data_IF_073403321328
#
_entry.id   IF_073403321328
#
_cell.length_a   1.000
_cell.length_b   1.000
_cell.length_c   1.000
_cell.angle_alpha   90.00
_cell.angle_beta   90.00
_cell.angle_gamma   90.00
#
_symmetry.space_group_name_H-M   'P 1'
#
loop_
_entity.id
_entity.type
_entity.pdbx_description
1 polymer ?
#
# COMPACT_ATOMS: atom_id res chain seq x y z
N UNK A 1 -7.09 -17.88 7.28
CA UNK A 1 -6.51 -17.97 8.43
C UNK A 1 -7.06 -16.87 9.07
N UNK A 2 -7.66 -16.88 10.47
CA UNK A 2 -8.07 -15.84 11.13
C UNK A 2 -6.74 -15.82 12.31
N UNK A 3 -6.83 -14.59 12.56
CA UNK A 3 -5.40 -14.43 13.79
C UNK A 3 -6.27 -15.03 15.42
N UNK A 4 -5.24 -15.30 16.09
CA UNK A 4 -4.93 -15.65 16.93
C UNK A 4 -5.95 -14.43 18.39
N UNK A 5 -5.94 -14.94 19.62
CA UNK A 5 -6.03 -14.00 20.65
C UNK A 5 -4.40 -12.98 20.55
N UNK A 6 -3.20 -13.83 20.85
CA UNK A 6 -2.52 -13.61 21.13
C UNK A 6 -1.80 -12.66 19.85
N UNK A 7 -1.88 -12.83 18.50
CA UNK A 7 -1.93 -12.32 17.43
C UNK A 7 -2.24 -10.70 18.04
N UNK A 8 -3.63 -10.89 18.34
CA UNK A 8 -4.65 -9.14 18.01
C UNK A 8 -3.62 -8.69 19.22
N UNK A 9 -3.36 -9.06 20.33
CA UNK A 9 -3.24 -8.98 21.50
C UNK A 9 -2.13 -7.78 21.47
N UNK A 10 -0.81 -8.73 20.07
CA UNK A 10 0.07 -8.08 20.10
C UNK A 10 -0.02 -6.72 19.07
N UNK A 11 -0.91 -7.08 17.72
CA UNK A 11 -1.00 -6.04 16.91
C UNK A 11 -1.60 -4.64 17.88
N UNK A 12 -2.60 -4.41 18.75
CA UNK A 12 -3.01 -3.66 19.47
C UNK A 12 -2.09 -2.98 20.46
N UNK A 13 -1.04 -3.85 21.11
CA UNK A 13 0.24 -3.12 22.40
C UNK A 13 1.46 -2.61 20.91
N UNK A 14 1.72 -3.46 20.04
CA UNK A 14 2.98 -2.61 19.06
C UNK A 14 2.38 -2.06 17.89
N UNK A 15 1.33 -2.33 17.44
CA UNK A 15 0.91 -1.13 15.88
C UNK A 15 1.37 -1.92 15.32
N UNK A 16 1.94 -3.31 14.95
CA UNK A 16 2.02 -4.10 13.92
C UNK A 16 2.35 -5.55 13.86
N UNK A 17 1.79 -6.46 12.98
CA UNK A 17 2.31 -8.09 13.29
C UNK A 17 2.96 -8.52 12.01
N UNK A 18 3.92 -9.23 12.39
CA UNK A 18 4.21 -10.52 10.87
C UNK A 18 3.87 -11.39 11.15
N UNK A 19 2.91 -11.72 9.61
CA UNK A 19 2.16 -13.12 10.28
C UNK A 19 2.66 -13.89 9.21
N UNK A 20 3.65 -14.57 9.36
CA UNK A 20 4.50 -15.64 8.12
C UNK A 20 3.29 -16.52 7.51
N UNK A 21 3.43 -17.29 6.39
CA UNK A 21 2.56 -18.01 5.81
C UNK A 21 1.53 -17.68 5.79
N UNK A 22 1.09 -16.04 5.55
CA UNK A 22 -0.57 -15.41 5.19
C UNK A 22 -1.30 -16.25 4.88
N UNK A 23 -0.26 -16.64 3.43
CA UNK A 23 -1.27 -17.37 2.28
C UNK A 23 -0.50 -18.20 1.22
N UNK A 24 -0.93 -18.92 0.69
CA UNK A 24 -0.01 -19.66 -0.67
C UNK A 24 0.49 -18.95 -1.18
N UNK A 25 1.70 -18.73 -2.01
CA UNK A 25 2.53 -17.75 -2.08
C UNK A 25 2.27 -17.98 -3.93
N UNK A 26 1.51 -19.15 -4.37
CA UNK A 26 0.65 -19.47 -5.77
C UNK A 26 0.11 -18.09 -5.81
N UNK A 27 -0.81 -17.73 -5.25
CA UNK A 27 -1.51 -16.46 -5.35
C UNK A 27 -1.01 -15.17 -5.83
N UNK A 28 0.52 -15.44 -5.98
CA UNK A 28 1.04 -14.40 -6.18
C UNK A 28 0.73 -13.62 -7.93
N UNK A 29 0.87 -14.81 -8.21
CA UNK A 29 1.17 -15.31 -10.11
C UNK A 29 1.11 -14.37 -10.44
N UNK A 30 -0.66 -14.13 -10.39
CA UNK A 30 -1.23 -13.30 -11.72
C UNK A 30 -1.26 -11.75 -11.53
N UNK A 31 -0.19 -11.34 -10.35
CA UNK A 31 -0.03 -10.04 -10.19
C UNK A 31 1.39 -10.15 -10.93
N UNK A 32 2.34 -11.08 -10.93
CA UNK A 32 3.28 -11.21 -11.33
C UNK A 32 3.51 -11.43 -12.86
N UNK A 33 2.82 -12.19 -13.04
CA UNK A 33 2.40 -12.21 -15.20
C UNK A 33 2.10 -10.55 -15.03
N UNK A 34 1.26 -9.41 -14.73
CA UNK A 34 0.59 -8.58 -14.93
C UNK A 34 1.74 -7.96 -14.66
N UNK A 35 2.95 -7.90 -13.98
CA UNK A 35 4.23 -7.06 -14.07
C UNK A 35 5.06 -7.60 -14.89
N UNK A 36 5.30 -8.93 -15.31
CA UNK A 36 6.22 -9.17 -15.95
C UNK A 36 5.72 -8.90 -17.84
N UNK A 37 4.42 -8.83 -17.68
CA UNK A 37 4.15 -8.47 -18.88
C UNK A 37 3.73 -6.92 -19.19
N UNK A 38 4.36 -6.14 -18.86
CA UNK A 38 4.42 -4.32 -18.54
C UNK A 38 5.98 -4.27 -18.39
N UNK A 39 7.28 -4.85 -18.13
CA UNK A 39 7.84 -4.81 -18.27
C UNK A 39 8.44 -5.40 -19.82
N UNK A 40 8.04 -6.51 -20.07
CA UNK A 40 8.58 -7.26 -21.52
C UNK A 40 8.17 -6.38 -22.97
N UNK A 41 6.63 -5.68 -22.64
CA UNK A 41 6.31 -4.69 -23.43
C UNK A 41 7.34 -3.14 -24.02
N UNK A 42 7.36 -3.16 -22.51
CA UNK A 42 8.30 -1.46 -22.31
C UNK A 42 9.70 -1.89 -22.83
N UNK A 43 10.74 -3.36 -22.12
CA UNK A 43 11.95 -3.76 -22.88
C UNK A 43 11.67 -3.68 -24.32
N UNK A 44 10.69 -4.22 -24.92
CA UNK A 44 10.87 -4.46 -26.38
C UNK A 44 10.61 -3.31 -27.18
N UNK A 45 9.82 -2.51 -26.59
CA UNK A 45 9.88 -1.01 -27.44
C UNK A 45 11.03 -0.31 -27.53
N UNK A 46 11.71 -0.34 -26.09
CA UNK A 46 12.95 0.18 -25.68
C UNK A 46 14.06 -0.47 -26.15
N UNK A 47 14.25 -1.76 -26.94
CA UNK A 47 15.06 -2.44 -28.14
C UNK A 47 14.56 -1.37 -29.08
N UNK A 48 13.29 -1.93 -29.67
CA UNK A 48 12.92 -1.12 -31.02
C UNK A 48 13.78 0.05 -31.19
N UNK A 49 13.47 0.97 -29.91
CA UNK A 49 13.96 2.42 -30.07
C UNK A 49 15.69 2.65 -30.60
N UNK A 50 16.14 1.50 -29.96
CA UNK A 50 18.11 1.23 -29.49
C UNK A 50 17.94 1.83 -27.99
N UNK A 51 16.72 2.29 -27.21
CA UNK A 51 17.43 2.68 -25.81
C UNK A 51 17.71 1.73 -24.63
N UNK A 52 18.19 0.45 -25.32
CA UNK A 52 18.07 -1.25 -24.48
C UNK A 52 18.89 -2.04 -25.79
N UNK A 53 20.01 -2.89 -25.19
CA UNK A 53 20.35 -3.70 -26.20
C UNK A 53 19.56 -4.86 -26.22
N UNK A 54 18.88 -5.28 -25.61
CA UNK A 54 18.32 -6.51 -25.31
C UNK A 54 17.17 -6.72 -24.53
N UNK A 55 15.94 -6.93 -24.20
CA UNK A 55 14.61 -7.37 -23.71
C UNK A 55 15.33 -8.08 -22.34
N UNK A 56 16.40 -8.86 -22.04
CA UNK A 56 16.64 -9.71 -20.57
C UNK A 56 15.68 -10.62 -20.54
N UNK A 57 14.93 -11.11 -22.00
CA UNK A 57 13.53 -11.83 -21.35
C UNK A 57 13.96 -13.49 -20.54
N UNK A 58 15.15 -13.91 -20.72
CA UNK A 58 15.28 -15.12 -19.87
C UNK A 58 15.82 -14.81 -18.56
N UNK A 59 15.98 -12.94 -17.76
CA UNK A 59 16.54 -13.13 -16.61
C UNK A 59 15.03 -13.20 -15.63
N UNK A 60 15.06 -13.92 -14.48
CA UNK A 60 14.17 -13.96 -13.35
C UNK A 60 13.82 -12.68 -13.22
N UNK A 61 12.26 -12.60 -12.30
CA UNK A 61 11.48 -11.94 -12.26
C UNK A 61 12.07 -10.97 -11.21
N UNK A 62 12.97 -11.81 -9.84
CA UNK A 62 13.73 -11.32 -9.50
C UNK A 62 14.73 -10.33 -9.58
N UNK A 63 15.99 -10.55 -10.65
CA UNK A 63 16.83 -9.97 -11.56
C UNK A 63 16.55 -8.84 -12.44
N UNK A 64 15.57 -9.50 -13.51
CA UNK A 64 15.69 -8.29 -14.85
C UNK A 64 15.31 -7.05 -14.82
N UNK A 65 14.29 -7.05 -13.99
CA UNK A 65 14.58 -4.79 -13.36
C UNK A 65 15.31 -4.32 -13.23
N UNK A 66 16.32 -4.96 -12.58
CA UNK A 66 17.35 -4.35 -12.36
C UNK A 66 18.55 -4.50 -13.40
N UNK A 67 18.85 -5.75 -14.26
CA UNK A 67 19.57 -5.41 -15.37
C UNK A 67 19.47 -4.98 -16.39
N UNK A 68 18.06 -4.34 -16.68
CA UNK A 68 17.45 -3.46 -17.52
C UNK A 68 17.70 -2.23 -16.74
N UNK A 69 17.65 -1.97 -15.60
CA UNK A 69 17.84 -0.11 -15.39
C UNK A 69 20.03 -0.21 -15.01
N UNK A 70 20.18 -1.33 -14.97
CA UNK A 70 21.67 -1.44 -15.20
C UNK A 70 21.72 -0.07 -17.28
N UNK A 71 21.29 -0.70 -18.36
CA UNK A 71 21.51 0.25 -19.16
C UNK A 71 19.96 1.18 -19.37
N UNK A 72 19.28 1.08 -18.82
CA UNK A 72 17.94 1.90 -19.54
C UNK A 72 17.04 2.27 -17.64
N UNK A 73 17.41 3.34 -17.29
CA UNK A 73 16.99 3.77 -15.94
C UNK A 73 15.04 3.73 -15.50
N UNK A 74 14.98 4.58 -17.07
CA UNK A 74 13.55 5.26 -17.41
C UNK A 74 12.39 3.65 -17.58
N UNK A 75 12.77 2.84 -17.64
CA UNK A 75 11.98 1.57 -17.21
C UNK A 75 11.73 1.22 -16.12
N UNK A 76 12.25 1.44 -14.79
CA UNK A 76 11.82 1.86 -13.61
C UNK A 76 10.64 2.62 -13.12
N UNK A 77 11.30 4.11 -13.80
CA UNK A 77 10.80 4.98 -13.77
C UNK A 77 9.02 4.83 -14.44
N UNK A 78 8.67 4.26 -15.44
CA UNK A 78 7.38 4.30 -15.97
C UNK A 78 6.51 3.16 -14.87
N UNK A 79 6.87 2.22 -14.54
CA UNK A 79 6.66 1.36 -13.26
C UNK A 79 5.74 1.89 -12.05
N UNK A 80 6.14 2.71 -11.61
CA UNK A 80 5.59 3.69 -11.02
C UNK A 80 4.30 4.16 -10.77
N UNK A 81 3.41 4.70 -9.97
CA UNK A 81 2.34 4.87 -10.24
C UNK A 81 1.15 3.63 -10.61
N UNK A 82 0.32 4.66 -11.41
CA UNK A 82 -1.18 3.60 -11.68
C UNK A 82 -0.39 3.26 -13.57
N UNK A 83 0.60 2.54 -13.26
CA UNK A 83 1.20 1.97 -14.56
C UNK A 83 0.42 0.16 -14.92
N UNK A 84 0.11 -0.27 -14.41
CA UNK A 84 -0.68 -1.50 -14.36
C UNK A 84 -2.20 -1.29 -14.39
N UNK A 85 -2.81 -1.97 -15.28
CA UNK A 85 -4.16 -1.96 -15.22
C UNK A 85 -4.76 -2.49 -14.35
N UNK A 86 -4.50 -3.59 -13.13
CA UNK A 86 -4.35 -4.28 -12.25
C UNK A 86 -5.23 -5.21 -12.04
N UNK A 87 -6.27 -5.89 -13.12
CA UNK A 87 -6.24 -6.88 -13.38
C UNK A 87 -5.45 -8.57 -12.41
N UNK A 88 -4.21 -8.30 -12.83
CA UNK A 88 -3.60 -9.46 -12.41
C UNK A 88 -3.42 -8.81 -10.40
N UNK A 89 -3.05 -7.95 -10.30
CA UNK A 89 -3.19 -7.25 -8.84
C UNK A 89 -4.69 -7.65 -7.77
N UNK A 90 -6.00 -7.78 -8.69
CA UNK A 90 -7.43 -7.73 -8.21
C UNK A 90 -7.55 -9.24 -7.19
N UNK A 91 -6.93 -10.24 -7.53
CA UNK A 91 -6.36 -11.11 -7.08
C UNK A 91 -6.10 -11.15 -5.49
N UNK A 92 -5.54 -10.55 -5.56
CA UNK A 92 -4.49 -10.25 -4.44
C UNK A 92 -5.45 -9.47 -3.12
N UNK A 93 -5.96 -8.03 -4.30
CA UNK A 93 -6.89 -7.26 -2.75
C UNK A 93 -7.78 -8.08 -2.94
N UNK A 94 -8.41 -9.11 -3.29
CA UNK A 94 -9.66 -9.77 -3.10
C UNK A 94 -9.42 -11.36 -2.55
N UNK A 95 -8.01 -11.63 -2.19
CA UNK A 95 -7.68 -12.99 -1.60
C UNK A 95 -8.26 -13.48 -0.26
N UNK A 96 -9.17 -14.85 -0.25
CA UNK A 96 -9.57 -14.73 0.90
C UNK A 96 -8.88 -14.70 2.09
N UNK A 97 -7.71 -15.52 2.69
CA UNK A 97 -6.64 -15.85 3.81
C UNK A 97 -6.72 -14.18 3.89
N UNK A 98 -6.26 -12.99 3.03
CA UNK A 98 -6.18 -11.93 3.53
C UNK A 98 -6.62 -11.36 3.73
N UNK A 99 -7.78 -11.73 3.47
CA UNK A 99 -9.47 -10.79 3.97
C UNK A 99 -9.41 -11.89 5.33
N UNK A 100 -9.44 -12.98 5.70
CA UNK A 100 -9.57 -13.42 6.81
C UNK A 100 -9.37 -12.63 7.98
N UNK A 101 -8.13 -12.90 7.99
CA UNK A 101 -6.63 -11.60 8.75
C UNK A 101 -6.87 -10.58 8.77
N UNK A 102 -7.39 -9.40 7.83
CA UNK A 102 -8.31 -8.43 7.78
C UNK A 102 -9.40 -8.63 8.65
N UNK A 103 -10.16 -9.50 8.36
CA UNK A 103 -12.00 -9.61 9.55
C UNK A 103 -11.22 -9.35 10.73
N UNK A 104 -10.31 -10.46 11.15
CA UNK A 104 -10.10 -10.55 12.39
C UNK A 104 -9.70 -8.85 13.16
N UNK A 105 -9.06 -8.04 12.31
CA UNK A 105 -8.81 -6.54 12.87
C UNK A 105 -10.20 -5.47 12.83
N UNK A 106 -10.52 -5.71 11.12
CA UNK A 106 -11.00 -4.30 10.89
C UNK A 106 -12.59 -4.81 10.90
N UNK A 107 -13.34 -6.06 11.39
CA UNK A 107 -14.46 -6.53 11.57
C UNK A 107 -14.77 -7.20 10.33
N UNK A 108 -16.26 -7.53 10.36
CA UNK A 108 -16.82 -8.55 9.51
C UNK A 108 -17.34 -8.09 7.74
N UNK A 109 -17.26 -6.37 7.74
CA UNK A 109 -17.94 -5.72 6.69
C UNK A 109 -16.40 -4.66 6.36
N UNK A 110 -15.51 -5.12 5.31
CA UNK A 110 -13.97 -4.70 4.86
C UNK A 110 -14.35 -3.78 3.55
N UNK A 111 -14.12 -2.36 4.06
CA UNK A 111 -13.59 -2.10 2.78
C UNK A 111 -12.21 -2.13 2.37
N UNK A 112 -12.15 -1.91 0.98
CA UNK A 112 -10.97 -2.13 0.27
C UNK A 112 -10.33 -0.73 -1.04
N UNK A 113 -9.25 -0.53 -0.27
CA UNK A 113 -8.80 0.72 -1.44
C UNK A 113 -8.89 0.23 -2.75
N UNK A 114 -8.89 1.10 -3.67
CA UNK A 114 -8.23 0.55 -5.15
C UNK A 114 -6.97 0.96 -5.11
N UNK A 115 -6.27 1.84 -4.09
CA UNK A 115 -4.89 2.32 -4.12
C UNK A 115 -4.40 0.91 -3.41
N UNK A 116 -3.22 0.50 -4.27
CA UNK A 116 -2.04 -0.78 -4.33
C UNK A 116 -1.30 0.22 -4.51
N UNK A 117 0.19 -0.28 -3.95
CA UNK A 117 1.29 0.61 -4.61
C UNK A 117 2.42 -0.21 -4.16
N UNK A 118 2.82 -0.64 -6.03
CA UNK A 118 3.42 -1.67 -5.69
C UNK A 118 5.09 -0.84 -5.73
N UNK A 119 5.94 -1.15 -4.73
CA UNK A 119 7.27 -0.63 -4.74
C UNK A 119 8.52 -1.95 -5.30
N UNK A 120 8.96 -1.34 -6.54
CA UNK A 120 10.16 -2.30 -6.61
C UNK A 120 11.37 -1.30 -6.14
N UNK A 121 12.05 -2.14 -5.29
CA UNK A 121 13.36 -1.70 -4.71
C UNK A 121 14.23 -2.48 -5.13
N UNK A 122 15.40 -1.72 -6.42
CA UNK A 122 16.46 -2.03 -6.57
C UNK A 122 17.40 -1.78 -5.87
N UNK A 123 18.79 -3.15 -6.12
CA UNK A 123 20.08 -3.29 -5.63
C UNK A 123 20.52 -1.68 -5.30
N UNK A 124 20.83 -1.00 -4.31
CA UNK A 124 21.73 0.13 -3.79
C UNK A 124 21.15 1.32 -4.09
N UNK A 125 19.74 0.84 -4.79
CA UNK A 125 18.98 2.29 -5.50
C UNK A 125 18.16 3.04 -3.99
N UNK A 126 18.40 4.39 -4.24
CA UNK A 126 17.84 5.69 -2.99
C UNK A 126 16.20 5.56 -2.93
N UNK A 127 15.42 5.85 -4.17
CA UNK A 127 14.14 6.10 -4.56
C UNK A 127 13.53 4.00 -4.01
N UNK A 128 14.15 3.32 -3.87
CA UNK A 128 13.41 2.07 -2.90
C UNK A 128 13.19 2.68 -1.32
N UNK A 129 13.88 3.32 -0.99
CA UNK A 129 14.01 3.41 0.90
C UNK A 129 12.74 4.57 1.02
N UNK A 130 11.89 4.26 1.31
CA UNK A 130 10.83 4.35 2.05
C UNK A 130 11.03 5.25 3.43
N UNK A 131 11.30 6.65 3.46
CA UNK A 131 12.25 7.42 4.65
C UNK A 131 10.37 6.87 5.88
N UNK A 132 10.96 7.61 7.16
CA UNK A 132 9.95 7.45 8.38
C UNK A 132 8.84 8.20 7.87
N UNK A 133 7.98 7.47 8.25
CA UNK A 133 6.37 8.38 8.10
C UNK A 133 5.13 7.08 8.63
N UNK A 134 4.17 7.96 9.05
CA UNK A 134 2.75 7.24 9.52
C UNK A 134 2.43 7.28 7.85
N UNK A 135 1.05 6.39 7.68
CA UNK A 135 0.12 5.62 6.30
C UNK A 135 -0.74 6.88 6.80
N UNK A 136 -1.31 7.66 8.24
CA UNK A 136 -2.27 8.64 8.13
C UNK A 136 -1.53 10.10 7.95
N UNK A 137 -0.30 10.33 7.56
CA UNK A 137 0.20 11.38 7.18
C UNK A 137 -0.05 11.39 5.59
N UNK A 138 -0.45 10.66 4.68
CA UNK A 138 -0.86 10.72 3.16
C UNK A 138 -2.40 10.62 3.52
N UNK A 139 -3.29 10.29 4.62
CA UNK A 139 -4.64 10.34 4.52
C UNK A 139 -5.40 11.54 4.71
N UNK A 140 -6.48 12.18 4.47
CA UNK A 140 -7.09 12.63 4.88
C UNK A 140 -7.27 13.17 6.47
N UNK A 141 -8.09 14.42 7.15
CA UNK A 141 -7.52 14.34 8.63
C UNK A 141 -8.58 13.75 9.83
N UNK A 142 -9.92 14.12 8.87
CA UNK A 142 -11.14 12.97 9.27
C UNK A 142 -10.88 11.41 9.79
N UNK A 143 -9.75 11.55 9.19
CA UNK A 143 -9.28 9.78 9.55
C UNK A 143 -8.70 9.51 10.63
N UNK A 144 -8.23 10.67 10.95
CA UNK A 144 -6.82 10.53 11.91
C UNK A 144 -7.52 9.47 13.08
N UNK A 145 -8.40 9.41 14.09
CA UNK A 145 -9.19 8.61 14.31
C UNK A 145 -9.57 7.29 14.42
N UNK A 146 -9.51 7.15 12.75
CA UNK A 146 -9.77 5.48 12.36
C UNK A 146 -8.81 4.57 11.97
N UNK A 147 -9.25 2.99 12.10
CA UNK A 147 -8.18 2.26 11.77
C UNK A 147 -8.10 1.98 10.27
N UNK A 148 -6.93 2.69 9.46
CA UNK A 148 -7.02 1.78 8.03
C UNK A 148 -5.50 1.02 8.09
N UNK A 149 -6.20 -0.43 7.92
CA UNK A 149 -5.01 -1.65 8.28
C UNK A 149 -4.33 -1.46 6.89
N UNK A 150 -3.11 -1.42 6.97
CA UNK A 150 -2.32 -1.64 5.78
C UNK A 150 -1.65 -2.89 6.00
N UNK A 151 -2.09 -3.62 4.85
CA UNK A 151 -1.26 -5.08 4.54
C UNK A 151 -0.04 -5.08 3.53
N UNK A 152 0.58 -4.89 4.21
CA UNK A 152 2.28 -4.70 3.29
C UNK A 152 2.61 -6.41 2.95
N UNK A 153 2.54 -6.50 1.32
CA UNK A 153 2.88 -8.00 0.60
C UNK A 153 4.30 -8.18 0.38
N UNK A 154 4.94 -8.99 0.55
CA UNK A 154 6.38 -9.07 -0.11
C UNK A 154 6.16 -10.31 -1.50
N UNK A 155 6.62 -9.76 -2.82
CA UNK A 155 6.59 -10.63 -3.64
C UNK A 155 7.94 -11.89 -3.71
N UNK A 156 8.46 -11.25 -3.13
CA UNK A 156 10.07 -12.33 -2.69
C UNK A 156 10.36 -11.87 -1.37
N UNK A 157 11.41 -12.65 -1.13
CA UNK A 157 11.78 -12.90 0.62
C UNK A 157 12.01 -11.08 0.67
N UNK A 158 11.56 -10.96 1.80
CA UNK A 158 12.14 -9.18 2.74
C UNK A 158 13.19 -9.50 3.49
N UNK A 159 13.56 -10.21 3.58
CA UNK A 159 15.26 -10.29 4.67
C UNK A 159 15.46 -8.54 4.94
N UNK A 160 16.59 -8.52 5.98
CA UNK A 160 17.06 -7.52 6.40
C UNK A 160 18.13 -6.99 5.46
N UNK A 161 18.96 -7.78 5.25
CA UNK A 161 19.77 -7.21 3.83
C UNK A 161 18.95 -6.96 2.42
N UNK A 162 17.69 -7.24 2.29
CA UNK A 162 17.08 -6.59 1.07
C UNK A 162 16.09 -5.48 1.36
N UNK A 163 16.16 -5.06 2.28
CA UNK A 163 15.66 -4.06 2.64
C UNK A 163 14.40 -4.09 3.24
N UNK A 164 14.14 -4.82 3.74
CA UNK A 164 12.23 -4.88 4.71
C UNK A 164 12.07 -3.88 5.30
N UNK A 165 11.10 -3.74 5.94
CA UNK A 165 10.18 -2.98 6.88
C UNK A 165 11.20 -3.02 8.35
N UNK A 166 11.25 -1.34 8.33
CA UNK A 166 11.47 -1.46 10.16
C UNK A 166 10.33 -0.49 10.33
N UNK A 167 9.64 -0.94 11.81
CA UNK A 167 8.99 -0.36 12.42
C UNK A 167 9.25 0.27 13.73
N UNK A 168 8.58 1.69 14.48
CA UNK A 168 8.85 1.71 15.49
C UNK A 168 7.40 1.20 16.88
N UNK A 169 8.24 0.51 17.24
CA UNK A 169 7.07 -0.02 18.15
C UNK A 169 6.04 0.64 19.02
N UNK A 170 4.62 0.46 18.96
CA UNK A 170 3.85 1.32 19.80
C UNK A 170 4.10 2.78 19.62
N UNK A 171 4.29 2.83 18.61
CA UNK A 171 4.39 4.68 18.10
C UNK A 171 3.58 4.79 17.75
N UNK A 172 1.82 4.17 17.53
CA UNK A 172 0.87 4.48 16.67
C UNK A 172 0.26 4.91 17.99
N UNK A 173 0.37 4.55 19.33
CA UNK A 173 -0.62 4.82 20.82
C UNK A 173 -0.14 6.49 20.72
N UNK A 174 0.24 7.09 20.23
CA UNK A 174 0.81 8.91 19.88
C UNK A 174 0.00 9.20 18.92
N UNK A 175 -0.03 10.30 18.60
CA UNK A 175 -1.01 11.28 17.74
C UNK A 175 0.19 11.16 15.85
N UNK A 176 -0.60 11.91 15.49
CA UNK A 176 0.14 11.42 13.61
C UNK A 176 1.15 12.88 13.91
N UNK A 177 2.50 12.35 13.68
CA UNK A 177 2.97 13.53 14.22
C UNK A 177 3.28 14.47 12.79
N UNK A 178 4.31 15.54 12.93
CA UNK A 178 4.64 16.68 11.62
C UNK A 178 5.11 15.40 10.30
N UNK A 179 4.61 15.95 9.50
CA UNK A 179 5.09 15.26 8.35
C UNK A 179 5.72 16.36 7.34
N UNK A 180 7.08 16.38 6.63
CA UNK A 180 7.26 17.07 5.73
C UNK A 180 7.46 16.51 4.09
N UNK A 181 7.31 17.65 3.40
CA UNK A 181 7.41 16.62 2.14
C UNK A 181 8.87 16.83 1.34
N UNK A 182 9.40 16.08 1.01
CA UNK A 182 10.66 15.94 0.80
C UNK A 182 10.68 16.32 -0.72
N UNK A 183 11.82 16.53 -1.58
CA UNK A 183 11.52 16.85 -3.22
C UNK A 183 11.34 15.95 -3.88
N UNK A 184 11.27 15.97 -5.00
CA UNK A 184 11.41 15.09 -6.00
C UNK A 184 12.79 14.14 -5.92
N UNK A 185 13.24 12.99 -5.51
CA UNK A 185 14.49 12.88 -5.39
C UNK A 185 14.59 12.32 -4.05
N UNK A 186 13.36 12.20 -3.43
CA UNK A 186 13.57 11.76 -1.75
C UNK A 186 14.39 11.96 -1.19
N UNK A 187 15.52 11.37 -0.43
CA UNK A 187 16.35 11.28 0.94
C UNK A 187 17.58 11.49 -0.01
N UNK A 188 17.54 11.53 -1.44
CA UNK A 188 18.47 11.62 -2.28
C UNK A 188 18.52 13.37 -3.08
N UNK A 189 19.43 14.19 -2.43
CA UNK A 189 19.01 15.53 -3.09
C UNK A 189 19.58 15.87 -4.42
N UNK A 190 19.91 15.14 -5.30
CA UNK A 190 21.13 15.34 -6.32
C UNK A 190 20.27 14.61 -7.30
N UNK A 191 18.70 14.36 -7.74
CA UNK A 191 17.83 14.14 -8.81
C UNK A 191 17.02 15.59 -9.26
N UNK A 192 17.19 16.91 -9.48
CA UNK A 192 16.50 17.30 -10.08
C UNK A 192 16.68 17.17 -11.85
N UNK A 193 16.12 16.31 -11.88
CA UNK A 193 16.50 15.91 -13.36
C UNK A 193 15.26 16.84 -14.46
N UNK A 194 16.04 17.85 -15.07
CA UNK A 194 15.30 18.55 -16.27
C UNK A 194 14.08 18.06 -17.14
N UNK A 195 12.82 18.16 -16.95
CA UNK A 195 11.74 17.24 -18.24
C UNK A 195 11.00 15.92 -17.46
N UNK A 196 11.16 15.79 -16.29
CA UNK A 196 10.44 14.60 -15.56
C UNK A 196 9.55 15.62 -14.84
N UNK A 197 8.12 15.14 -14.89
CA UNK A 197 7.16 15.53 -13.90
C UNK A 197 7.39 15.29 -12.49
N UNK A 198 7.45 16.24 -11.30
CA UNK A 198 7.69 15.60 -10.32
C UNK A 198 6.82 14.69 -9.64
N UNK A 199 6.83 13.32 -9.89
CA UNK A 199 6.15 12.91 -8.65
C UNK A 199 6.06 13.17 -7.19
N UNK A 200 5.01 13.23 -6.76
CA UNK A 200 4.85 14.04 -5.25
C UNK A 200 6.12 13.08 -4.80
N UNK A 201 6.89 14.20 -3.90
CA UNK A 201 7.84 13.50 -2.79
C UNK A 201 7.79 12.83 -1.52
N UNK A 202 8.46 11.81 -0.90
CA UNK A 202 7.51 11.33 -0.01
C UNK A 202 7.17 12.59 1.02
N UNK A 203 6.44 11.86 1.75
CA UNK A 203 5.79 12.72 3.19
C UNK A 203 7.43 11.91 4.63
N UNK A 204 8.14 12.78 4.79
CA UNK A 204 8.71 11.90 5.92
C UNK A 204 8.48 12.83 7.45
N UNK A 205 8.78 11.75 8.39
CA UNK A 205 8.82 12.90 10.08
C UNK A 205 10.11 12.57 9.90
N UNK A 206 10.84 13.67 10.43
CA UNK A 206 11.81 14.29 11.00
C UNK A 206 12.81 13.88 12.06
N UNK A 207 14.12 13.84 12.36
CA UNK A 207 14.80 12.83 12.82
C UNK A 207 13.84 13.45 14.87
N UNK A 208 14.08 14.97 14.33
CA UNK A 208 13.09 15.38 15.67
C UNK A 208 11.63 15.86 16.27
N UNK A 209 10.59 15.40 14.83
CA UNK A 209 9.84 14.60 15.00
C UNK A 209 9.22 13.24 15.13
N UNK A 210 10.39 12.12 15.05
CA UNK A 210 10.25 11.07 14.85
C UNK A 210 9.25 10.69 16.49
N UNK A 211 8.14 9.16 16.60
CA UNK A 211 8.12 9.23 17.61
C UNK A 211 8.88 8.68 18.58
N UNK A 212 8.54 8.35 19.89
CA UNK A 212 9.30 7.39 20.97
C UNK A 212 8.97 6.42 20.80
N UNK A 213 10.21 5.22 20.64
CA UNK A 213 9.78 3.89 20.42
C UNK A 213 10.64 2.55 19.79
N UNK A 214 11.41 1.61 19.97
CA UNK A 214 12.14 0.57 20.02
C UNK A 214 12.04 0.73 18.31
N UNK A 215 12.85 0.65 17.54
CA UNK A 215 13.08 0.79 16.28
C UNK A 215 13.04 -1.08 15.95
N UNK A 216 12.07 -1.83 15.14
CA UNK A 216 12.28 -3.36 14.72
C UNK A 216 12.46 -3.62 13.66
N UNK A 217 13.26 -4.22 12.93
CA UNK A 217 13.06 -4.68 11.59
C UNK A 217 12.59 -5.93 11.40
N UNK A 218 11.21 -5.94 10.92
CA UNK A 218 10.17 -6.72 10.07
C UNK A 218 10.28 -7.54 8.89
N UNK A 219 11.50 -8.65 8.78
CA UNK A 219 11.79 -9.24 7.91
C UNK A 219 10.78 -10.07 7.75
N UNK A 220 10.04 -10.58 6.74
CA UNK A 220 8.97 -11.95 6.06
C UNK A 220 9.52 -12.38 4.79
N UNK A 221 9.22 -13.45 4.78
CA UNK A 221 9.34 -14.28 3.73
C UNK A 221 8.23 -14.01 2.61
N UNK A 222 8.34 -14.53 1.60
CA UNK A 222 7.08 -14.37 0.15
C UNK A 222 5.92 -15.71 1.14
N UNK A 223 4.72 -15.11 1.03
CA UNK A 223 3.46 -15.72 1.17
C UNK A 223 3.05 -15.28 3.23
N UNK A 224 4.62 -14.42 3.14
CA UNK A 224 4.06 -13.49 4.62
C UNK A 224 3.48 -12.22 4.08
N UNK A 225 2.86 -11.52 5.53
CA UNK A 225 2.86 -10.44 5.45
C UNK A 225 2.94 -9.36 6.61
N UNK A 226 3.15 -8.43 6.81
CA UNK A 226 3.34 -6.99 7.46
C UNK A 226 1.49 -6.41 7.69
N UNK A 227 1.38 -6.50 8.75
CA UNK A 227 0.31 -5.79 9.05
C UNK A 227 0.57 -4.71 10.16
N UNK A 228 0.03 -3.58 9.65
CA UNK A 228 0.31 -2.17 10.35
C UNK A 228 -0.39 -0.99 10.11
N UNK A 229 -1.17 -0.96 11.81
CA UNK A 229 -1.95 0.23 11.92
C UNK A 229 -1.39 1.12 11.26
N UNK A 230 -2.53 2.31 10.80
CA UNK A 230 -1.74 3.45 9.57
C UNK A 230 -1.26 5.00 10.74
N UNK A 231 -1.06 4.60 11.60
CA UNK A 231 -0.02 5.39 12.87
C UNK A 231 0.78 4.69 13.33
N UNK A 232 1.64 3.68 12.38
CA UNK A 232 2.33 3.17 13.18
C UNK A 232 3.85 3.60 12.60
N UNK A 233 4.49 4.42 13.34
CA UNK A 233 5.81 4.79 12.28
C UNK A 233 6.67 3.65 11.60
N UNK A 234 6.80 3.93 10.60
CA UNK A 234 8.12 2.73 9.62
C UNK A 234 8.31 3.41 8.59
N UNK A 235 9.71 2.98 8.54
CA UNK A 235 10.19 3.00 7.07
C UNK A 235 10.55 1.58 6.36
N UNK A 236 11.48 1.75 4.93
CA UNK A 236 12.41 0.57 4.47
C UNK A 236 13.49 0.94 4.22
N UNK A 237 14.60 -0.30 4.65
CA UNK A 237 16.20 -0.08 4.75
C UNK A 237 16.25 -0.46 3.35
N UNK A 238 18.00 0.25 2.55
CA UNK A 238 18.76 -0.14 1.62
C UNK A 238 18.39 -1.44 1.25
N UNK A 239 18.55 -1.42 0.20
CA UNK A 239 18.43 -3.55 -0.52
C UNK A 239 19.66 -3.23 -0.77
N UNK A 240 20.32 -4.00 -0.19
CA UNK A 240 22.47 -4.24 -0.29
C UNK A 240 22.37 -5.69 -0.56
N UNK A 241 21.09 -6.21 -1.51
CA UNK A 241 21.43 -8.09 -2.39
C UNK A 241 21.48 -7.54 -3.48
N UNK A 242 21.89 -8.33 -4.42
CA UNK A 242 21.65 -8.55 -6.09
C UNK A 242 20.32 -8.30 -7.03
N UNK A 243 19.34 -8.90 -5.54
CA UNK A 243 17.33 -9.17 -5.93
C UNK A 243 17.00 -7.87 -5.73
N UNK A 244 15.47 -7.46 -6.87
CA UNK A 244 14.73 -6.35 -6.72
C UNK A 244 14.21 -7.21 -5.47
N UNK A 245 13.90 -5.87 -4.52
CA UNK A 245 12.52 -6.86 -3.40
C UNK A 245 11.51 -6.17 -3.77
N UNK A 246 10.73 -6.71 -4.30
CA UNK A 246 8.62 -6.21 -4.61
C UNK A 246 7.97 -6.54 -3.41
N UNK A 247 7.42 -5.49 -3.75
CA UNK A 247 6.13 -5.82 -2.83
C UNK A 247 5.33 -4.67 -2.66
N UNK A 248 3.81 -4.96 -2.06
CA UNK A 248 2.61 -3.72 -2.78
C UNK A 248 2.33 -3.93 -1.15
N UNK A 249 1.30 -2.54 -0.97
CA UNK A 249 0.86 -2.05 0.13
C UNK A 249 -0.62 -2.35 -0.51
N UNK A 250 -1.34 -2.83 0.58
CA UNK A 250 -2.99 -2.99 0.33
C UNK A 250 -3.56 -2.35 1.93
N UNK A 251 -4.63 -1.73 1.41
CA UNK A 251 -5.28 -0.93 2.77
C UNK A 251 -7.13 -1.85 2.86
N UNK A 252 -7.00 -2.00 4.04
CA UNK A 252 -8.21 -2.46 4.52
C UNK A 252 -9.19 -2.11 5.87
N UNK A 253 -10.15 -1.09 5.83
CA UNK A 253 -11.09 -0.60 6.39
C UNK A 253 -12.19 -1.40 7.09
N UNK A 254 -12.83 -0.88 8.41
CA UNK A 254 -14.09 -1.19 8.65
C UNK A 254 -15.48 -0.24 7.62
N UNK A 255 -16.30 -0.50 7.00
CA UNK A 255 -17.67 0.34 6.92
C UNK A 255 -18.02 1.49 7.25
N UNK A 256 -17.69 1.26 9.00
CA UNK A 256 -18.45 2.45 10.02
C UNK A 256 -17.12 3.62 9.39
N UNK A 257 -16.22 3.41 8.94
CA UNK A 257 -15.63 4.98 8.41
C UNK A 257 -15.24 5.09 6.86
N UNK A 258 -15.29 6.75 7.39
CA UNK A 258 -15.71 7.17 5.55
C UNK A 258 -15.13 6.47 4.60
N UNK A 259 -15.51 6.25 3.74
CA UNK A 259 -15.25 6.00 2.47
C UNK A 259 -16.40 6.56 1.44
N UNK A 260 -15.24 6.62 0.06
CA UNK A 260 -16.21 7.12 -1.17
C UNK A 260 -16.84 5.69 -1.68
N UNK A 261 -16.99 4.32 -1.33
CA UNK A 261 -17.48 3.61 -1.82
C UNK A 261 -19.32 3.69 -1.09
N UNK A 262 -20.27 3.74 -1.96
CA UNK A 262 -21.76 4.05 -1.65
C UNK A 262 -21.99 3.16 -1.00
N UNK A 263 -21.85 3.10 0.52
CA UNK A 263 -22.95 2.56 1.48
C UNK A 263 -24.20 2.76 1.48
N UNK A 264 -24.95 2.01 0.99
CA UNK A 264 -26.19 2.59 1.19
C UNK A 264 -26.57 2.48 2.60
N UNK A 265 -27.25 3.65 3.47
CA UNK A 265 -27.01 3.10 4.84
C UNK A 265 -28.38 1.96 4.97
N UNK A 266 -27.89 1.52 6.00
CA UNK A 266 -28.90 0.30 6.85
C UNK A 266 -30.34 1.22 7.38
N UNK A 267 -31.36 1.51 7.35
CA UNK A 267 -32.01 2.90 7.02
C UNK A 267 -32.30 3.02 8.89
N UNK A 268 -32.26 3.92 8.89
CA UNK A 268 -33.37 4.55 10.83
C UNK A 268 -34.13 3.38 10.83
N UNK A 269 -33.65 2.56 11.66
CA UNK A 269 -33.93 1.85 12.68
C UNK A 269 -33.04 1.10 14.09
N UNK A 270 -33.58 2.39 15.14
CA UNK A 270 -33.35 2.75 15.99
C UNK A 270 -32.78 1.06 16.76
N UNK A 271 -31.29 1.47 17.60
CA UNK A 271 -30.75 1.20 18.80
C UNK A 271 -31.12 2.33 19.74
N UNK A 272 -31.86 1.80 20.53
CA UNK A 272 -32.49 2.65 21.72
C UNK A 272 -31.38 2.81 22.91
N UNK A 273 -31.01 3.94 23.08
CA UNK A 273 -29.82 4.59 23.91
C UNK A 273 -28.18 4.80 23.83
N UNK A 274 -28.29 6.11 23.40
CA UNK A 274 -26.82 6.19 23.39
C UNK A 274 -26.63 7.57 22.32
N UNK A 275 -27.19 8.66 22.01
CA UNK A 275 -26.82 9.71 21.24
C UNK A 275 -26.29 9.55 20.04
N UNK A 276 -27.41 9.67 18.69
CA UNK A 276 -27.12 9.91 17.29
C UNK A 276 -26.05 10.63 17.09
N UNK A 277 -24.98 9.96 16.25
CA UNK A 277 -23.87 10.88 15.29
C UNK A 277 -24.90 10.68 14.19
N UNK A 278 -25.37 11.64 14.12
CA UNK A 278 -26.24 12.39 13.01
C UNK A 278 -25.08 12.19 11.59
N UNK A 279 -25.42 11.04 10.36
CA UNK A 279 -23.87 10.76 9.71
C UNK A 279 -25.02 11.42 8.63
N UNK A 280 -24.88 12.63 9.17
CA UNK A 280 -25.30 14.19 7.91
C UNK A 280 -24.61 14.33 6.32
N UNK A 281 -24.43 13.15 5.55
CA UNK A 281 -24.27 12.81 4.19
C UNK A 281 -22.64 12.58 3.99
N UNK A 282 -22.36 11.76 4.11
CA UNK A 282 -20.78 11.14 4.54
C UNK A 282 -20.82 10.54 3.12
N UNK A 283 -21.26 10.04 2.34
CA UNK A 283 -21.56 9.18 1.23
C UNK A 283 -20.14 10.52 0.07
N UNK A 284 -18.98 10.15 -0.01
CA UNK A 284 -17.83 10.69 -0.92
C UNK A 284 -17.31 11.28 0.14
N UNK A 285 -16.53 10.83 1.46
CA UNK A 285 -15.56 11.13 2.28
C UNK A 285 -14.53 10.18 2.40
N UNK A 286 -13.80 9.68 1.56
CA UNK A 286 -12.46 8.45 1.71
C UNK A 286 -11.31 9.26 2.64
N UNK A 287 -10.79 8.25 3.33
CA UNK A 287 -9.22 8.77 3.80
C UNK A 287 -7.87 9.08 2.52
N UNK A 288 -8.27 8.32 1.78
CA UNK A 288 -7.71 8.92 0.40
C UNK A 288 -8.50 8.95 -0.86
N UNK A 289 -8.93 10.03 -1.21
CA UNK A 289 -9.70 10.34 -2.39
C UNK A 289 -9.66 10.19 -3.90
N UNK A 290 -8.37 10.11 -4.58
CA UNK A 290 -8.11 10.19 -5.42
C UNK A 290 -8.37 8.45 -6.18
N UNK A 291 -8.75 7.46 -5.45
CA UNK A 291 -9.12 5.89 -6.53
C UNK A 291 -10.37 5.78 -5.13
N UNK A 292 -10.69 4.80 -6.03
CA UNK A 292 -12.02 4.30 -5.18
C UNK A 292 -12.06 3.42 -4.43
N UNK A 293 -12.96 3.68 -3.13
CA UNK A 293 -12.39 2.02 -2.18
C UNK A 293 -13.98 1.50 -2.77
N UNK A 294 -14.18 -0.26 -2.25
CA UNK A 294 -14.47 -0.64 -2.83
C UNK A 294 -15.19 -2.28 -1.47
N UNK A 295 -16.31 -2.44 -1.46
CA UNK A 295 -16.58 -3.53 -0.31
C UNK A 295 -15.88 -4.75 -1.36
N UNK A 296 -15.25 -5.23 -0.03
CA UNK A 296 -14.41 -6.35 -0.56
C UNK A 296 -15.16 -7.64 0.20
N UNK A 297 -15.61 -7.13 0.82
CA UNK A 297 -16.23 -8.57 2.41
C UNK A 297 -17.51 -7.90 2.98
N UNK A 298 -18.73 -8.63 3.53
CA UNK A 298 -19.57 -8.32 3.70
C UNK A 298 -20.87 -9.52 4.18
N UNK A 299 -20.97 -9.19 5.54
CA UNK A 299 -22.00 -10.81 6.05
C UNK A 299 -23.05 -9.97 5.60
N UNK A 300 -23.91 -8.45 5.75
CA UNK A 300 -24.54 -7.96 5.74
C UNK A 300 -25.09 -7.49 4.54
N UNK A 301 -24.67 -7.55 3.40
CA UNK A 301 -24.75 -7.07 1.84
C UNK A 301 -23.83 -7.84 1.19
N UNK A 302 -23.89 -8.93 0.96
CA UNK A 302 -22.83 -9.86 0.37
C UNK A 302 -23.22 -9.90 -1.29
N UNK A 303 -24.24 -9.05 -1.65
CA UNK A 303 -24.61 -8.66 -3.00
C UNK A 303 -24.22 -7.38 -3.80
N UNK A 304 -23.29 -6.68 -2.36
CA UNK A 304 -22.76 -5.52 -2.46
C UNK A 304 -21.66 -6.12 -2.92
N UNK A 305 -20.45 -7.05 -2.68
CA UNK A 305 -19.41 -7.03 -2.83
C UNK A 305 -19.08 -7.25 -4.26
N UNK A 306 -17.91 -6.45 -4.43
CA UNK A 306 -17.78 -6.85 -5.66
C UNK A 306 -16.11 -7.67 -6.03
N UNK A 307 -16.43 -8.73 -6.52
CA UNK A 307 -16.16 -10.08 -6.32
C UNK A 307 -15.18 -10.43 -7.56
N UNK A 308 -15.30 -9.40 -9.05
CA UNK A 308 -14.87 -9.57 -10.45
C UNK A 308 -14.25 -8.55 -10.19
N UNK A 309 -13.26 -8.77 -11.73
CA UNK A 309 -12.20 -7.87 -12.17
C UNK A 309 -12.74 -6.54 -12.75
N UNK A 310 -13.81 -6.99 -13.30
CA UNK A 310 -14.68 -6.28 -14.59
C UNK A 310 -15.73 -5.43 -13.39
N UNK A 311 -16.37 -5.82 -12.88
CA UNK A 311 -17.08 -4.90 -11.93
C UNK A 311 -15.79 -3.98 -10.86
N UNK A 312 -14.59 -4.32 -10.61
CA UNK A 312 -13.43 -3.55 -9.89
C UNK A 312 -13.05 -2.21 -11.03
N UNK A 313 -12.94 -3.22 -11.75
CA UNK A 313 -12.41 -2.05 -13.41
C UNK A 313 -13.58 -0.94 -13.36
N UNK A 314 -14.98 -1.19 -13.78
CA UNK A 314 -16.12 -0.73 -14.14
C UNK A 314 -15.83 0.57 -12.76
N UNK A 315 -15.69 0.25 -11.39
CA UNK A 315 -15.74 0.91 -10.56
C UNK A 315 -14.68 1.90 -10.48
N UNK A 316 -13.07 1.74 -11.24
CA UNK A 316 -11.99 2.37 -11.25
C UNK A 316 -12.42 3.43 -11.94
N UNK A 317 -13.36 3.33 -13.11
CA UNK A 317 -13.32 3.84 -15.11
C UNK A 317 -14.46 4.88 -14.14
N UNK A 318 -15.16 4.80 -13.62
CA UNK A 318 -16.59 5.68 -13.15
C UNK A 318 -16.14 6.50 -11.85
N UNK A 319 -15.22 6.46 -11.35
CA UNK A 319 -14.83 6.93 -9.93
C UNK A 319 -14.48 8.50 -10.29
N UNK A 320 -15.18 9.43 -10.00
CA UNK A 320 -14.28 10.75 -10.19
C UNK A 320 -13.50 11.17 -9.23
N UNK A 321 -12.23 11.51 -9.37
CA UNK A 321 -10.83 11.41 -8.62
C UNK A 321 -11.20 13.06 -7.92
N UNK A 322 -11.31 12.70 -6.55
CA UNK A 322 -11.06 13.46 -5.96
C UNK A 322 -9.67 14.27 -5.04
N UNK A 323 -9.09 15.79 -5.22
CA UNK A 323 -8.03 16.08 -4.24
C UNK A 323 -7.75 15.61 -2.87
N UNK A 324 -6.46 15.45 -2.30
CA UNK A 324 -6.60 14.79 -1.32
C UNK A 324 -6.23 16.58 -0.43
N UNK A 325 -6.30 16.80 0.90
CA UNK A 325 -6.60 18.20 1.33
C UNK A 325 -4.64 18.01 1.57
N UNK A 326 -4.18 19.72 1.20
CA UNK A 326 -2.76 19.76 1.37
C UNK A 326 -2.64 20.26 3.24
N UNK A 327 -2.36 19.04 3.75
CA UNK A 327 -2.10 18.71 5.64
C UNK A 327 -1.09 19.18 5.77
N UNK A 328 0.10 19.22 4.82
CA UNK A 328 1.52 19.92 5.42
C UNK A 328 1.67 20.96 4.83
N UNK A 329 1.14 21.81 4.09
CA UNK A 329 1.90 22.83 3.05
C UNK A 329 1.75 24.11 4.83
N UNK A 330 3.07 24.74 4.83
CA UNK A 330 3.02 26.11 5.37
C UNK A 330 2.06 26.90 4.66
N UNK A 331 0.80 27.87 5.82
CA UNK A 331 -0.18 28.65 5.69
C UNK A 331 0.94 29.82 5.83
#
# INVERSE_FOLDING_TARGET
MSLTSTDMEFFAREGYLVVPKAFDPIGLQPAIDEITAVIDDRATQAVARGDLSQTYADEPFETRLWKIHQEYEDLYWSLLGRSLEAQGIFPLLTNPSLLDIAESIVGPEIIASAVYVLRPKLPGHWHGEVPWHQDSGYFEPVCDTSLILTVWVPFVDATVERGCLEVMARSHTGGIVRHRELPAGGTAPELNVPGRTPSRGYLEISENDLPAGQIIPVPVERGGVVLLTNRTAHRSTPNLSDVVRWSIDIRYQSTDLPTNFPLASPSIETHAKGTPVENNGRSGLSCYPPEPDFLVRSRLRPERVVSTWEAFDKHRQTHEPAQSTTRWHPV
#
